data_IF_773861887839
#
_entry.id   IF_773861887839
#
_cell.length_a   1.000
_cell.length_b   1.000
_cell.length_c   1.000
_cell.angle_alpha   90.00
_cell.angle_beta   90.00
_cell.angle_gamma   90.00
#
_symmetry.space_group_name_H-M   'P 1'
#
loop_
_entity.id
_entity.type
_entity.pdbx_description
1 polymer ?
#
# COMPACT_ATOMS: atom_id res chain seq x y z
N UNK A 1 12.94 -36.57 4.68
CA UNK A 1 14.90 -36.76 4.14
C UNK A 1 14.82 -36.58 2.81
N UNK A 2 14.16 -37.62 2.32
CA UNK A 2 14.45 -37.71 0.57
C UNK A 2 13.94 -36.44 -0.20
N UNK A 3 12.91 -35.60 0.15
CA UNK A 3 12.74 -33.98 -0.73
C UNK A 3 14.07 -33.17 -0.42
N UNK A 4 14.63 -33.11 0.68
CA UNK A 4 15.72 -32.56 1.19
C UNK A 4 17.10 -33.14 0.60
N UNK A 5 17.16 -34.16 0.15
CA UNK A 5 18.61 -35.00 -0.63
C UNK A 5 18.49 -34.54 -2.22
N UNK A 6 17.21 -34.49 -2.57
CA UNK A 6 16.63 -34.33 -4.14
C UNK A 6 17.15 -33.10 -4.40
N UNK A 7 16.23 -31.58 -3.47
CA UNK A 7 16.90 -30.25 -3.80
C UNK A 7 18.27 -29.93 -3.50
N UNK A 8 18.86 -30.83 -2.92
CA UNK A 8 20.64 -30.88 -2.67
C UNK A 8 20.88 -31.17 -3.97
N UNK A 9 20.68 -31.71 -4.94
CA UNK A 9 21.50 -32.36 -6.13
C UNK A 9 20.98 -31.29 -7.26
N UNK A 10 19.98 -30.99 -6.80
CA UNK A 10 18.86 -30.15 -8.38
C UNK A 10 18.93 -28.46 -8.14
N UNK A 11 20.09 -28.14 -8.37
CA UNK A 11 20.38 -26.64 -8.11
C UNK A 11 19.51 -25.73 -9.15
N UNK A 12 19.09 -26.25 -9.74
CA UNK A 12 18.36 -25.76 -10.96
C UNK A 12 16.81 -24.89 -10.55
N UNK A 13 16.19 -25.58 -9.44
CA UNK A 13 15.34 -25.38 -8.57
C UNK A 13 15.27 -24.53 -7.67
N UNK A 14 16.17 -23.56 -7.72
CA UNK A 14 16.75 -23.14 -6.45
C UNK A 14 15.68 -21.77 -6.51
N UNK A 15 15.13 -21.17 -5.93
CA UNK A 15 14.06 -20.30 -6.00
C UNK A 15 14.25 -19.22 -4.89
N UNK A 16 15.13 -19.38 -3.89
CA UNK A 16 15.76 -18.45 -3.08
C UNK A 16 16.36 -17.26 -3.61
N UNK A 17 16.03 -15.58 -3.25
CA UNK A 17 16.53 -14.88 -4.26
C UNK A 17 17.91 -14.16 -3.17
N UNK A 18 19.06 -13.95 -4.08
CA UNK A 18 19.96 -12.81 -3.08
C UNK A 18 19.56 -12.16 -3.10
N UNK A 19 19.21 -11.36 -1.92
CA UNK A 19 19.07 -9.91 -1.86
C UNK A 19 20.16 -8.99 -1.06
N UNK A 20 20.75 -7.78 -1.35
CA UNK A 20 20.17 -6.84 -2.66
C UNK A 20 21.04 -7.21 -3.77
N UNK A 21 22.06 -8.43 -3.83
CA UNK A 21 22.83 -8.67 -5.11
C UNK A 21 21.83 -8.81 -6.60
N UNK A 22 20.49 -8.83 -6.09
CA UNK A 22 19.76 -9.36 -7.19
C UNK A 22 19.07 -8.12 -7.57
N UNK A 23 19.08 -6.87 -6.96
CA UNK A 23 18.06 -5.86 -6.95
C UNK A 23 17.42 -5.63 -7.97
N UNK A 24 18.30 -5.54 -9.32
CA UNK A 24 18.09 -5.05 -10.53
C UNK A 24 17.01 -6.48 -11.35
N UNK A 25 17.62 -7.26 -10.79
CA UNK A 25 16.24 -8.27 -11.18
C UNK A 25 15.05 -9.22 -10.41
N UNK A 26 14.79 -8.64 -9.16
CA UNK A 26 14.02 -8.77 -8.30
C UNK A 26 12.39 -8.26 -9.29
N UNK A 27 11.68 -9.53 -8.99
CA UNK A 27 10.94 -9.82 -9.70
C UNK A 27 9.74 -10.43 -8.38
N UNK A 28 9.05 -9.07 -7.99
CA UNK A 28 7.92 -9.13 -6.89
C UNK A 28 6.74 -9.62 -7.36
N UNK A 29 6.09 -10.56 -6.96
CA UNK A 29 4.82 -10.76 -7.09
C UNK A 29 3.55 -9.77 -7.10
N UNK A 30 2.79 -9.71 -7.78
CA UNK A 30 1.41 -8.69 -8.02
C UNK A 30 0.86 -8.38 -6.67
N UNK A 31 0.85 -8.91 -5.58
CA UNK A 31 -0.12 -8.87 -4.61
C UNK A 31 1.15 -8.78 -3.24
N UNK A 32 2.40 -8.20 -3.91
CA UNK A 32 2.99 -7.45 -2.45
C UNK A 32 2.82 -6.84 -2.10
N UNK A 33 2.63 -7.00 -1.07
CA UNK A 33 2.37 -5.58 -0.01
C UNK A 33 3.69 -4.79 0.73
N UNK A 34 4.13 -3.73 -0.01
CA UNK A 34 5.43 -2.97 0.30
C UNK A 34 4.85 -1.79 1.09
N UNK A 35 4.18 -1.18 0.53
CA UNK A 35 3.21 0.20 1.46
C UNK A 35 2.34 1.16 0.58
N UNK A 36 1.44 1.76 1.42
CA UNK A 36 -0.25 2.43 1.18
C UNK A 36 0.56 3.60 0.29
N UNK A 37 0.20 3.48 -1.10
CA UNK A 37 0.00 4.95 -1.61
C UNK A 37 -0.90 5.50 -2.19
N UNK A 38 -1.37 6.50 -1.80
CA UNK A 38 -2.19 7.29 -2.32
C UNK A 38 -2.18 7.06 -4.19
N UNK A 39 -3.09 6.34 -4.85
CA UNK A 39 -3.75 6.42 -6.10
C UNK A 39 -3.40 7.93 -6.98
N UNK A 40 -2.98 8.24 -7.74
CA UNK A 40 -3.45 9.69 -8.63
C UNK A 40 -3.57 9.28 -9.75
N UNK A 41 -4.43 10.46 -10.93
CA UNK A 41 -4.81 10.61 -12.20
C UNK A 41 -3.77 10.88 -12.60
N UNK A 42 -3.77 11.34 -14.16
CA UNK A 42 -2.57 11.60 -15.26
C UNK A 42 -2.31 13.20 -14.21
N UNK A 43 -3.56 14.07 -14.47
CA UNK A 43 -3.76 14.97 -14.25
C UNK A 43 -3.51 15.71 -12.33
N UNK A 44 -2.67 14.30 -11.85
CA UNK A 44 -2.41 14.45 -10.36
C UNK A 44 -3.10 14.78 -9.39
N UNK A 45 -4.70 14.25 -9.63
CA UNK A 45 -5.73 14.27 -8.77
C UNK A 45 -5.71 13.10 -7.94
N UNK A 46 -6.03 12.80 -6.89
CA UNK A 46 -6.36 11.79 -5.75
C UNK A 46 -7.78 11.30 -5.86
N UNK A 47 -8.37 10.08 -5.76
CA UNK A 47 -9.48 9.50 -6.05
C UNK A 47 -9.86 9.89 -4.59
N UNK A 48 -9.29 10.24 -3.94
CA UNK A 48 -10.15 10.04 -2.14
C UNK A 48 -11.03 11.27 -1.77
N UNK A 49 -12.35 10.96 -1.19
CA UNK A 49 -13.06 11.46 -0.70
C UNK A 49 -13.37 12.14 0.36
N UNK A 50 -12.45 11.57 1.11
CA UNK A 50 -12.14 12.08 2.98
C UNK A 50 -13.46 11.41 3.53
N UNK A 51 -13.50 9.58 3.04
CA UNK A 51 -14.80 9.03 3.53
C UNK A 51 -14.50 8.30 5.02
N UNK A 52 -12.97 8.26 5.29
CA UNK A 52 -12.60 7.90 6.53
C UNK A 52 -12.83 5.94 7.08
N UNK A 53 -12.92 5.69 5.27
CA UNK A 53 -13.36 4.07 5.96
C UNK A 53 -11.92 3.50 6.20
N UNK A 54 -11.10 3.72 5.41
CA UNK A 54 -9.67 3.32 5.63
C UNK A 54 -9.27 3.53 7.34
N UNK A 55 -9.77 4.67 7.88
CA UNK A 55 -9.10 4.65 8.97
C UNK A 55 -9.69 3.96 9.78
N UNK A 56 -11.02 3.82 9.78
CA UNK A 56 -11.88 2.83 10.64
C UNK A 56 -11.40 1.54 10.41
N UNK A 57 -11.21 0.89 9.17
CA UNK A 57 -10.58 -0.33 8.86
C UNK A 57 -9.55 -0.45 9.47
N UNK A 58 -8.55 0.11 9.65
CA UNK A 58 -7.09 0.24 10.10
C UNK A 58 -7.12 -0.50 11.40
N UNK A 59 -7.05 -1.73 11.92
CA UNK A 59 -6.65 -2.30 13.12
C UNK A 59 -5.17 -1.56 14.17
N UNK A 60 -4.87 -1.16 13.93
CA UNK A 60 -3.64 -0.29 14.73
C UNK A 60 -3.78 1.32 14.55
N UNK A 61 -4.29 1.49 13.87
CA UNK A 61 -4.79 3.12 13.32
C UNK A 61 -3.56 3.92 13.14
N UNK A 62 -3.02 2.95 12.06
CA UNK A 62 -1.90 3.80 11.30
C UNK A 62 -2.46 5.14 10.62
N UNK A 63 -3.80 4.77 9.91
CA UNK A 63 -3.96 5.73 8.82
C UNK A 63 -5.09 7.19 9.88
N UNK A 64 -5.15 8.16 9.46
CA UNK A 64 -5.86 9.47 10.14
C UNK A 64 -6.16 10.41 9.22
N UNK A 65 -7.46 10.88 8.85
CA UNK A 65 -7.91 11.70 7.81
C UNK A 65 -8.72 12.57 8.13
N UNK A 66 -8.00 13.74 7.75
CA UNK A 66 -8.66 14.84 7.88
C UNK A 66 -9.35 15.76 6.62
N UNK A 67 -10.57 16.23 7.14
CA UNK A 67 -11.54 16.16 6.36
C UNK A 67 -11.95 17.63 6.16
N UNK A 68 -12.50 18.60 4.94
CA UNK A 68 -12.85 19.72 4.56
C UNK A 68 -14.01 19.66 4.34
N UNK A 69 -14.56 20.71 4.11
CA UNK A 69 -16.08 20.85 3.38
C UNK A 69 -16.11 22.41 2.59
N UNK A 70 -15.46 21.44 0.97
CA UNK A 70 -15.96 22.54 -0.23
C UNK A 70 -17.49 22.82 -0.57
N UNK A 71 -17.88 23.83 -0.95
CA UNK A 71 -18.89 24.63 -1.37
C UNK A 71 -18.42 24.36 -3.08
N UNK A 72 -19.06 23.65 -3.78
CA UNK A 72 -19.78 23.29 -4.63
C UNK A 72 -20.56 24.70 -5.21
N UNK A 73 -20.19 25.17 -6.76
CA UNK A 73 -21.05 26.29 -7.01
C UNK A 73 -22.33 26.43 -6.98
N UNK A 74 -23.16 25.04 -6.91
CA UNK A 74 -24.59 24.86 -6.59
C UNK A 74 -24.65 24.68 -5.06
N UNK A 75 -24.32 25.33 -4.41
CA UNK A 75 -24.29 25.69 -2.69
C UNK A 75 -24.77 24.18 -2.14
N UNK A 76 -23.97 23.11 -2.69
CA UNK A 76 -24.14 22.18 -1.94
C UNK A 76 -22.81 21.49 -1.28
N UNK A 77 -22.81 21.46 -0.14
CA UNK A 77 -21.50 20.82 0.70
C UNK A 77 -21.19 19.86 0.14
N UNK A 78 -19.96 19.68 0.00
CA UNK A 78 -19.45 18.27 -0.49
C UNK A 78 -17.87 18.34 0.49
N UNK A 79 -18.00 16.80 1.10
CA UNK A 79 -16.74 16.00 2.01
C UNK A 79 -15.50 16.34 1.09
N UNK A 80 -14.44 16.85 0.96
CA UNK A 80 -13.37 16.93 0.38
C UNK A 80 -12.18 16.34 1.70
N UNK A 81 -10.93 15.49 1.12
CA UNK A 81 -9.85 15.03 2.10
C UNK A 81 -9.18 16.88 2.17
N UNK A 82 -8.59 16.49 3.48
CA UNK A 82 -7.61 17.64 3.74
C UNK A 82 -6.10 17.27 4.08
N UNK A 83 -5.98 16.79 4.21
CA UNK A 83 -4.61 15.81 4.90
C UNK A 83 -4.88 14.21 5.08
N UNK A 84 -3.93 13.74 4.49
CA UNK A 84 -3.91 12.10 5.27
C UNK A 84 -2.59 12.09 5.41
N UNK A 85 -2.60 11.21 6.52
CA UNK A 85 -1.79 10.90 7.61
C UNK A 85 -1.44 9.89 7.39
N UNK A 86 -0.27 9.10 7.12
CA UNK A 86 0.28 7.69 6.63
C UNK A 86 0.97 7.31 7.85
N UNK A 87 1.27 6.81 9.12
CA UNK A 87 2.09 5.90 9.97
C UNK A 87 3.00 4.78 10.06
N UNK A 88 3.78 4.97 8.84
CA UNK A 88 4.36 3.56 8.36
C UNK A 88 4.93 2.71 9.43
N UNK A 89 5.67 3.29 10.70
CA UNK A 89 6.38 2.44 11.65
C UNK A 89 5.39 1.47 12.43
N UNK A 90 3.97 2.00 12.46
CA UNK A 90 2.89 1.28 12.95
C UNK A 90 2.39 0.61 12.07
N UNK A 91 2.12 0.08 10.66
CA UNK A 91 1.69 -0.46 9.27
C UNK A 91 1.79 -2.00 9.39
N UNK A 92 0.81 -2.74 9.29
CA UNK A 92 1.32 -4.23 9.34
C UNK A 92 1.30 -4.54 8.31
N UNK A 93 1.17 -3.87 7.23
CA UNK A 93 0.42 -4.68 5.71
C UNK A 93 -0.60 -5.56 5.36
N UNK A 94 -1.60 -5.28 6.16
CA UNK A 94 -2.62 -6.21 6.22
C UNK A 94 -3.56 -6.06 5.35
N UNK A 95 -2.95 -4.60 4.45
CA UNK A 95 -4.20 -4.64 2.80
C UNK A 95 -5.90 -3.90 3.39
N UNK A 96 -6.18 -4.10 4.52
CA UNK A 96 -7.41 -3.98 4.93
C UNK A 96 -8.08 -2.28 4.60
N UNK A 97 -7.20 -1.76 4.71
CA UNK A 97 -7.73 -0.09 4.60
C UNK A 97 -8.09 0.15 2.86
N UNK A 98 -6.75 -0.78 1.76
CA UNK A 98 -7.33 -1.21 0.51
C UNK A 98 -8.75 -1.60 0.22
N UNK A 99 -8.73 -2.70 0.72
CA UNK A 99 -10.40 -3.28 0.87
C UNK A 99 -11.54 -2.48 0.73
N UNK A 100 -11.52 -2.06 2.17
CA UNK A 100 -12.52 -1.32 2.55
C UNK A 100 -12.50 0.41 1.91
N UNK A 101 -11.83 0.63 0.70
CA UNK A 101 -11.52 2.23 -0.05
C UNK A 101 -12.75 1.73 -1.14
N UNK A 102 -14.10 2.59 -1.16
CA UNK A 102 -14.75 2.53 -1.98
C UNK A 102 -14.49 2.79 -3.07
N UNK A 103 -13.62 3.86 -2.99
CA UNK A 103 -13.34 4.40 -4.61
C UNK A 103 -11.97 3.98 -5.16
N UNK A 104 -10.96 3.12 -4.42
CA UNK A 104 -9.93 2.85 -4.80
C UNK A 104 -8.89 3.53 -5.00
N UNK A 105 -8.94 4.54 -3.94
CA UNK A 105 -8.12 5.99 -3.82
C UNK A 105 -6.54 5.28 -3.20
N UNK A 106 -6.96 4.63 -2.74
CA UNK A 106 -5.15 3.62 -1.96
C UNK A 106 -4.83 2.48 -2.80
N UNK A 107 -3.50 1.85 -2.94
CA UNK A 107 -3.40 0.54 -3.07
C UNK A 107 -2.02 0.13 -2.28
N UNK A 108 -1.84 -0.85 -2.20
CA UNK A 108 -0.27 -1.53 -2.17
C UNK A 108 1.00 -1.13 -2.97
N UNK A 109 1.27 -0.60 -2.69
CA UNK A 109 2.70 -0.61 -3.42
C UNK A 109 3.91 -1.75 -3.51
N UNK A 110 4.81 -1.77 -4.18
CA UNK A 110 6.03 -2.90 -4.21
C UNK A 110 6.97 -1.69 -3.43
N UNK A 111 7.30 -0.87 -3.13
CA UNK A 111 7.97 -0.19 -2.54
C UNK A 111 8.36 -0.74 -1.21
N UNK A 112 9.48 -1.28 -0.49
CA UNK A 112 9.88 -1.76 0.45
C UNK A 112 11.12 -1.89 1.42
N UNK A 113 12.30 -1.14 0.71
CA UNK A 113 12.99 0.08 0.91
C UNK A 113 12.79 1.32 2.18
N UNK A 114 12.39 1.39 3.10
CA UNK A 114 12.09 2.21 4.04
C UNK A 114 13.02 2.82 4.89
N UNK A 115 14.57 2.05 4.76
CA UNK A 115 15.88 2.79 5.70
C UNK A 115 16.03 4.00 4.93
N UNK A 116 16.18 5.13 6.29
CA UNK A 116 16.69 6.51 6.00
C UNK A 116 17.81 6.71 6.96
N UNK A 117 18.70 7.44 6.69
CA UNK A 117 19.89 7.65 7.46
C UNK A 117 19.34 8.93 8.24
#
# INVERSE_FOLDING_TARGET
MWKTGYYFTHHKEIITQNYPENRDSLNLPERFRGEVVMTHNEENEHRCTGCTACELACPNGTIKIVTKFDITPEGKKKKALDTFVYHLELCTMCNLCVEACPTGAIKMDQAFEHSVY
#
